data_IF_775723543284
#
_entry.id   IF_775723543284
#
_cell.length_a   1.000
_cell.length_b   1.000
_cell.length_c   1.000
_cell.angle_alpha   90.00
_cell.angle_beta   90.00
_cell.angle_gamma   90.00
#
_symmetry.space_group_name_H-M   'P 1'
#
loop_
_entity.id
_entity.type
_entity.pdbx_description
1 polymer ?
#
# COMPACT_ATOMS: atom_id res chain seq x y z
N UNK A 1 -12.13 20.47 1.35
CA UNK A 1 -13.54 19.95 1.00
C UNK A 1 -12.19 18.68 0.18
N UNK A 2 -13.02 17.23 0.63
CA UNK A 2 -12.28 16.06 0.00
C UNK A 2 -12.36 16.12 -1.43
N UNK A 3 -11.46 15.96 -2.28
CA UNK A 3 -11.75 15.77 -3.66
C UNK A 3 -12.25 14.45 -3.90
N UNK A 4 -13.53 14.62 -4.93
CA UNK A 4 -14.36 13.34 -5.31
C UNK A 4 -13.05 12.43 -6.14
N UNK A 5 -13.16 11.18 -5.57
CA UNK A 5 -12.12 10.35 -6.74
C UNK A 5 -13.60 9.30 -7.24
N UNK A 6 -14.10 9.93 -8.51
CA UNK A 6 -14.97 9.78 -9.23
C UNK A 6 -15.43 8.56 -9.67
N UNK A 7 -14.47 7.23 -9.04
CA UNK A 7 -14.46 5.83 -9.01
C UNK A 7 -14.65 5.11 -7.74
N UNK A 8 -14.89 5.89 -6.51
CA UNK A 8 -14.64 4.80 -5.71
C UNK A 8 -13.85 3.86 -5.61
N UNK A 9 -12.92 3.93 -6.11
CA UNK A 9 -11.28 2.84 -5.67
C UNK A 9 -10.69 3.97 -5.18
N UNK A 10 -10.92 4.01 -4.09
CA UNK A 10 -9.67 3.91 -2.80
C UNK A 10 -8.94 2.88 -3.03
N UNK A 11 -7.23 3.76 -3.46
CA UNK A 11 -6.27 3.36 -3.08
C UNK A 11 -5.99 2.00 -2.21
N UNK A 12 -5.21 1.13 -2.52
CA UNK A 12 -5.31 0.43 -1.06
C UNK A 12 -3.46 0.10 -0.97
N UNK A 13 -2.58 0.60 0.67
CA UNK A 13 -1.32 0.18 0.70
C UNK A 13 -1.27 -0.70 1.08
N UNK A 14 0.03 -1.43 0.20
CA UNK A 14 0.41 -2.79 0.35
C UNK A 14 1.59 -2.81 1.46
N UNK A 15 1.97 -3.55 2.13
CA UNK A 15 3.40 -3.47 2.64
C UNK A 15 4.36 -4.33 1.76
N UNK A 16 5.91 -4.42 1.47
CA UNK A 16 6.62 -5.29 0.81
C UNK A 16 7.52 -5.30 1.55
N UNK A 17 8.51 -6.79 1.07
CA UNK A 17 10.23 -6.84 1.45
C UNK A 17 10.83 -5.70 1.65
N UNK A 18 11.70 -5.18 3.06
CA UNK A 18 12.62 -4.68 2.29
C UNK A 18 12.38 -3.11 3.17
N UNK A 19 13.63 -2.41 2.87
CA UNK A 19 13.76 -1.24 3.69
C UNK A 19 13.00 -0.09 2.54
N UNK A 20 13.12 0.21 1.62
CA UNK A 20 12.65 1.34 0.71
C UNK A 20 12.69 0.88 -0.46
N UNK A 21 11.46 1.09 -1.26
CA UNK A 21 10.95 1.11 -3.05
C UNK A 21 12.56 1.86 -3.70
N UNK A 22 12.74 1.05 -4.43
CA UNK A 22 14.23 1.56 -5.25
C UNK A 22 13.45 1.97 -6.76
N UNK A 23 12.36 2.59 -7.09
CA UNK A 23 11.59 3.06 -8.49
C UNK A 23 11.58 1.27 -9.06
N UNK A 24 11.24 0.20 -8.75
CA UNK A 24 10.56 -0.85 -9.45
C UNK A 24 9.09 -0.53 -9.97
N UNK A 25 8.88 -0.76 -11.11
CA UNK A 25 7.83 -0.20 -11.24
C UNK A 25 6.42 -1.33 -11.07
N UNK A 26 6.80 -2.83 -10.72
CA UNK A 26 5.72 -3.39 -9.87
C UNK A 26 6.61 -3.87 -8.69
N UNK A 27 6.32 -4.70 -7.98
CA UNK A 27 6.58 -5.42 -6.86
C UNK A 27 5.31 -6.23 -5.97
N UNK A 28 5.87 -7.61 -5.91
CA UNK A 28 5.13 -8.72 -5.01
C UNK A 28 4.71 -7.93 -3.35
N UNK A 29 3.26 -7.65 -3.11
CA UNK A 29 3.35 -7.61 -2.04
C UNK A 29 3.29 -8.61 -1.39
N UNK A 30 3.21 -8.46 0.47
CA UNK A 30 3.14 -9.68 1.78
C UNK A 30 2.14 -10.23 1.29
N UNK A 31 0.97 -9.49 0.76
CA UNK A 31 0.05 -10.44 0.50
C UNK A 31 -0.06 -10.84 -0.58
N UNK A 32 0.99 -11.75 -1.12
CA UNK A 32 1.43 -12.22 -2.95
C UNK A 32 0.83 -11.67 -3.67
N UNK A 33 0.09 -10.65 -4.00
CA UNK A 33 -0.03 -9.95 -5.34
C UNK A 33 0.76 -9.24 -5.53
N UNK A 34 0.56 -9.84 -7.00
CA UNK A 34 1.62 -7.65 -8.01
C UNK A 34 1.02 -6.80 -8.13
N UNK A 35 1.83 -5.90 -7.45
CA UNK A 35 0.44 -4.32 -7.66
C UNK A 35 1.93 -3.81 -8.53
N UNK A 36 1.54 -2.93 -8.74
CA UNK A 36 2.03 -1.10 -9.80
C UNK A 36 2.66 -0.41 -8.68
N UNK A 37 3.44 -0.18 -8.97
CA UNK A 37 4.20 0.88 -7.19
C UNK A 37 4.25 2.13 -8.07
N UNK A 38 3.76 2.61 -7.37
CA UNK A 38 3.60 4.44 -7.02
C UNK A 38 4.76 5.14 -5.92
N UNK A 39 4.97 6.07 -6.12
CA UNK A 39 5.09 6.96 -5.02
C UNK A 39 3.83 7.72 -4.60
N UNK A 40 4.35 6.87 -3.00
CA UNK A 40 3.00 7.45 -2.15
C UNK A 40 3.05 9.24 -1.81
N UNK A 41 2.06 9.85 -1.59
CA UNK A 41 1.61 11.39 -1.48
C UNK A 41 1.23 11.19 -0.42
N UNK A 42 1.69 11.97 0.80
CA UNK A 42 0.81 12.85 1.75
C UNK A 42 -0.74 12.01 1.88
N UNK A 43 -1.26 12.49 0.93
CA UNK A 43 -2.78 12.41 0.79
C UNK A 43 -2.88 10.96 0.81
N UNK A 44 -2.38 10.05 -0.43
CA UNK A 44 -2.27 8.63 -0.26
C UNK A 44 -1.92 8.23 1.05
N UNK A 45 -0.90 8.78 2.38
CA UNK A 45 -0.74 8.12 3.11
C UNK A 45 -2.45 8.80 3.98
N UNK A 46 -2.93 9.77 4.37
CA UNK A 46 -4.60 9.73 4.94
C UNK A 46 -5.67 8.84 4.55
N UNK A 47 -5.85 9.13 2.83
CA UNK A 47 -6.67 8.45 2.44
C UNK A 47 -7.14 7.05 1.94
N UNK A 48 -5.92 6.41 1.92
CA UNK A 48 -6.03 5.23 1.55
C UNK A 48 -5.79 4.02 2.70
N UNK A 49 -6.18 3.15 3.27
CA UNK A 49 -6.34 2.60 4.03
C UNK A 49 -5.17 1.46 3.99
N UNK A 50 -4.48 0.64 5.08
CA UNK A 50 -3.65 -0.43 4.77
C UNK A 50 -4.50 -1.59 4.02
N UNK A 51 -3.74 -2.98 3.64
CA UNK A 51 -3.92 -4.16 3.34
C UNK A 51 -4.36 -4.73 4.34
N UNK A 52 -5.36 -5.27 4.85
CA UNK A 52 -5.80 -6.23 6.12
C UNK A 52 -4.97 -7.10 5.94
N UNK A 53 -4.45 -8.14 5.00
CA UNK A 53 -3.66 -8.99 4.90
C UNK A 53 -2.14 -8.70 5.45
N UNK A 54 -1.46 -7.48 4.24
CA UNK A 54 -0.43 -7.51 4.72
C UNK A 54 -0.21 -6.57 6.71
N UNK A 55 -0.91 -6.03 7.23
CA UNK A 55 -1.02 -5.57 8.51
C UNK A 55 -0.80 -6.36 9.17
N UNK A 56 -2.09 -7.53 9.05
CA UNK A 56 -1.99 -8.86 10.29
C UNK A 56 -0.69 -9.62 9.83
N UNK A 57 -0.21 -9.81 8.54
CA UNK A 57 1.00 -10.40 8.91
C UNK A 57 2.28 -9.73 9.87
N UNK A 58 2.37 -8.57 9.34
CA UNK A 58 3.52 -7.24 9.69
C UNK A 58 3.17 -7.37 11.18
N UNK A 59 1.98 -7.55 11.89
CA UNK A 59 1.36 -7.64 13.39
C UNK A 59 2.12 -8.62 13.94
N UNK A 60 1.90 -10.07 13.27
CA UNK A 60 2.55 -11.32 13.42
C UNK A 60 4.15 -11.57 13.72
N UNK A 61 4.85 -10.77 12.69
CA UNK A 61 6.17 -10.43 12.72
C UNK A 61 6.58 -9.66 14.14
N UNK A 62 5.89 -8.93 14.84
CA UNK A 62 6.55 -8.23 15.74
C UNK A 62 6.11 -8.89 17.16
N UNK A 63 8.19 -8.73 17.56
CA UNK A 63 8.12 -9.71 18.83
C UNK A 63 7.04 -9.13 20.19
#
# INVERSE_FOLDING_TARGET
>A
MPIPAPDGSGGTRHAFRGHRWLGTPTETAICERGTPMARPSEMDWICFPTCRTCDETLKGEQP
#
